data_IF_798433998523
#
_entry.id   IF_798433998523
#
_cell.length_a   1.000
_cell.length_b   1.000
_cell.length_c   1.000
_cell.angle_alpha   90.00
_cell.angle_beta   90.00
_cell.angle_gamma   90.00
#
_symmetry.space_group_name_H-M   'P 1'
#
loop_
_entity.id
_entity.type
_entity.pdbx_description
1 polymer ?
#
# COMPACT_ATOMS: atom_id res chain seq x y z
N UNK A 1 -27.64 -24.09 10.57
CA UNK A 1 -26.75 -22.87 10.49
C UNK A 1 -27.77 -21.74 10.47
N UNK A 2 -27.15 -20.31 10.62
CA UNK A 2 -27.12 -18.96 10.57
C UNK A 2 -27.76 -19.21 8.79
N UNK A 3 -29.34 -18.82 8.39
CA UNK A 3 -29.82 -18.41 7.10
C UNK A 3 -29.35 -16.87 6.21
N UNK A 4 -27.78 -16.66 7.16
CA UNK A 4 -26.73 -15.43 6.69
C UNK A 4 -25.87 -15.84 6.46
N UNK A 5 -25.05 -15.65 5.24
CA UNK A 5 -23.66 -16.37 4.55
C UNK A 5 -22.70 -15.10 4.29
N UNK A 6 -21.53 -15.37 4.28
CA UNK A 6 -20.89 -14.44 3.25
C UNK A 6 -20.72 -14.65 1.84
N UNK A 7 -20.39 -13.63 0.97
CA UNK A 7 -20.61 -14.17 -0.22
C UNK A 7 -18.85 -14.50 -0.39
N UNK A 8 -18.76 -15.70 -1.16
CA UNK A 8 -17.36 -16.27 -1.31
C UNK A 8 -17.20 -17.70 -0.24
N UNK A 9 -17.71 -17.95 0.66
CA UNK A 9 -17.99 -18.31 1.63
C UNK A 9 -18.68 -19.50 1.53
N UNK A 10 -18.48 -21.06 2.25
CA UNK A 10 -19.45 -22.19 2.39
C UNK A 10 -20.55 -22.18 2.94
N UNK A 11 -22.07 -22.52 2.99
CA UNK A 11 -22.97 -22.56 3.33
C UNK A 11 -23.44 -23.78 3.83
N UNK A 12 -23.67 -24.43 4.93
CA UNK A 12 -24.03 -25.29 4.96
C UNK A 12 -25.16 -25.60 5.61
N UNK A 13 -25.79 -26.96 5.14
CA UNK A 13 -26.98 -26.76 5.88
C UNK A 13 -27.42 -28.62 6.10
N UNK A 14 -28.28 -29.49 6.57
CA UNK A 14 -28.77 -30.74 7.07
C UNK A 14 -30.38 -30.64 6.31
N UNK A 15 -30.03 -31.52 5.43
CA UNK A 15 -31.43 -31.72 4.66
C UNK A 15 -32.37 -33.30 5.48
N UNK A 16 -33.23 -32.99 6.53
CA UNK A 16 -33.76 -34.13 6.66
C UNK A 16 -35.12 -33.92 6.78
N UNK A 17 -36.10 -35.60 7.00
CA UNK A 17 -37.59 -35.51 7.23
C UNK A 17 -37.21 -36.10 8.50
N UNK A 18 -38.41 -35.19 9.58
CA UNK A 18 -38.41 -35.71 11.38
C UNK A 18 -39.24 -36.75 11.64
N UNK A 19 -39.83 -37.33 10.66
CA UNK A 19 -40.97 -38.39 10.69
C UNK A 19 -40.47 -39.63 9.80
N UNK A 20 -39.30 -39.96 9.66
CA UNK A 20 -39.06 -41.05 8.92
C UNK A 20 -38.70 -42.41 9.57
N UNK A 21 -39.67 -42.97 8.87
CA UNK A 21 -39.57 -44.54 9.53
C UNK A 21 -38.60 -45.80 9.76
N UNK A 22 -38.08 -45.59 10.75
CA UNK A 22 -36.26 -47.06 10.71
C UNK A 22 -36.45 -47.75 9.64
N UNK A 23 -35.61 -47.91 8.85
CA UNK A 23 -35.54 -48.65 7.91
C UNK A 23 -35.63 -47.98 6.21
N UNK A 24 -35.80 -46.76 6.30
CA UNK A 24 -36.08 -46.36 4.64
C UNK A 24 -34.62 -45.50 4.15
N UNK A 25 -34.41 -46.01 3.16
CA UNK A 25 -33.30 -45.09 2.95
C UNK A 25 -34.11 -43.65 1.96
N UNK A 26 -33.99 -42.37 2.03
CA UNK A 26 -34.51 -41.68 1.19
C UNK A 26 -33.19 -41.44 0.23
N UNK A 27 -33.71 -40.80 -0.79
CA UNK A 27 -33.10 -39.94 -1.97
C UNK A 27 -33.40 -38.82 -1.39
N UNK A 28 -32.32 -37.89 -1.62
CA UNK A 28 -32.30 -36.91 -1.49
C UNK A 28 -31.28 -35.83 -2.09
N UNK A 29 -31.83 -34.65 -2.97
CA UNK A 29 -31.51 -33.92 -3.49
C UNK A 29 -31.14 -32.40 -3.38
N UNK A 30 -30.35 -31.99 -3.86
CA UNK A 30 -29.85 -29.88 -3.53
C UNK A 30 -30.21 -29.40 -5.37
N UNK A 31 -30.88 -28.79 -5.47
CA UNK A 31 -31.12 -28.25 -6.79
C UNK A 31 -31.09 -29.30 -8.03
N UNK A 32 -31.97 -30.42 -7.46
CA UNK A 32 -31.97 -31.67 -8.35
C UNK A 32 -30.29 -32.31 -8.41
N UNK A 33 -29.48 -32.18 -7.73
CA UNK A 33 -27.98 -32.80 -7.99
C UNK A 33 -28.12 -33.59 -6.53
N UNK A 34 -28.28 -35.16 -6.69
CA UNK A 34 -27.74 -36.44 -5.54
C UNK A 34 -26.96 -35.96 -4.66
N UNK A 35 -27.52 -35.91 -2.81
CA UNK A 35 -27.03 -35.21 -2.09
C UNK A 35 -26.35 -37.14 -1.23
N UNK A 36 -25.19 -36.41 -0.29
CA UNK A 36 -24.73 -38.21 0.23
C UNK A 36 -25.45 -38.59 1.80
N UNK A 37 -26.07 -39.08 1.92
CA UNK A 37 -27.10 -39.11 2.99
C UNK A 37 -26.30 -40.04 4.18
N UNK A 38 -26.05 -39.45 5.30
CA UNK A 38 -25.22 -40.03 6.39
C UNK A 38 -25.57 -41.13 6.77
N UNK A 39 -24.69 -41.78 8.00
CA UNK A 39 -25.42 -42.59 8.60
C UNK A 39 -26.52 -41.95 9.73
N UNK A 40 -26.37 -40.81 10.21
CA UNK A 40 -27.59 -40.22 10.67
C UNK A 40 -28.94 -39.67 10.03
N UNK A 41 -29.01 -40.78 8.65
CA UNK A 41 -30.21 -40.23 7.91
C UNK A 41 -30.25 -38.75 7.53
N UNK A 42 -29.02 -38.11 7.41
CA UNK A 42 -28.89 -36.65 6.89
C UNK A 42 -28.54 -36.26 5.83
N UNK A 43 -29.45 -35.48 5.03
CA UNK A 43 -28.11 -35.15 3.25
C UNK A 43 -27.40 -33.89 3.70
N UNK A 44 -26.40 -33.74 3.39
CA UNK A 44 -25.54 -32.87 3.67
C UNK A 44 -25.18 -31.73 2.50
N UNK A 45 -26.21 -30.79 2.72
CA UNK A 45 -25.93 -29.77 1.54
C UNK A 45 -24.43 -28.99 2.02
N UNK A 46 -23.74 -28.83 1.03
CA UNK A 46 -22.71 -27.65 1.53
C UNK A 46 -22.35 -27.15 -0.19
N UNK A 47 -22.41 -25.85 -0.33
CA UNK A 47 -21.83 -25.42 -1.26
C UNK A 47 -21.26 -23.57 -1.28
N UNK A 48 -20.38 -23.15 -2.19
CA UNK A 48 -20.13 -21.58 -2.11
C UNK A 48 -21.26 -20.71 -2.56
N UNK A 49 -21.47 -19.71 -1.56
CA UNK A 49 -22.62 -18.63 -1.70
C UNK A 49 -22.18 -18.06 -2.86
N UNK A 50 -22.50 -17.71 -3.84
CA UNK A 50 -22.23 -16.67 -4.80
C UNK A 50 -23.25 -16.09 -4.95
N UNK A 51 -23.34 -14.31 -4.70
CA UNK A 51 -24.38 -13.81 -4.57
C UNK A 51 -24.81 -13.09 -6.34
N UNK A 52 -25.97 -12.64 -5.97
CA UNK A 52 -26.22 -11.61 -7.25
C UNK A 52 -26.25 -10.20 -7.02
N UNK A 53 -26.93 -9.79 -7.76
CA UNK A 53 -26.60 -8.07 -6.93
C UNK A 53 -27.16 -7.96 -5.49
N UNK A 54 -26.27 -7.24 -4.77
CA UNK A 54 -26.65 -6.55 -3.61
C UNK A 54 -27.63 -5.46 -3.54
N UNK A 55 -28.70 -5.60 -3.10
CA UNK A 55 -29.27 -4.40 -2.21
C UNK A 55 -28.36 -3.18 -1.41
N UNK A 56 -29.31 -2.51 -0.81
CA UNK A 56 -28.02 -1.05 -0.49
C UNK A 56 -27.62 -1.64 0.49
N UNK A 57 -28.68 -2.09 1.42
CA UNK A 57 -28.05 -2.96 2.73
C UNK A 57 -26.71 -3.50 2.73
N UNK A 58 -25.88 -3.99 1.32
CA UNK A 58 -24.97 -5.20 1.57
C UNK A 58 -25.60 -6.85 1.44
N UNK A 59 -26.79 -7.16 0.97
CA UNK A 59 -27.88 -8.50 1.17
C UNK A 59 -27.92 -8.84 -0.47
N UNK A 60 -27.78 -10.35 -0.56
CA UNK A 60 -28.46 -10.46 -1.77
C UNK A 60 -29.02 -11.71 -1.15
N UNK A 61 -30.44 -11.88 -1.31
CA UNK A 61 -31.60 -13.03 -0.88
C UNK A 61 -31.45 -14.24 -2.01
N UNK A 62 -30.95 -15.45 -1.82
CA UNK A 62 -31.64 -16.62 -2.34
C UNK A 62 -31.88 -17.52 -1.78
N UNK A 63 -32.29 -18.75 -2.71
CA UNK A 63 -33.05 -19.94 -2.21
C UNK A 63 -32.18 -21.20 -2.46
N UNK A 64 -32.43 -22.94 -2.54
CA UNK A 64 -31.84 -23.22 -2.61
C UNK A 64 -33.41 -24.29 -2.56
N UNK A 65 -33.26 -25.48 -3.83
CA UNK A 65 -34.41 -26.55 -3.27
C UNK A 65 -33.68 -27.40 -2.78
N UNK A 66 -34.39 -28.25 -1.54
CA UNK A 66 -34.14 -29.43 -0.91
C UNK A 66 -35.48 -30.49 -1.43
N UNK A 67 -34.71 -31.91 -2.07
CA UNK A 67 -36.18 -32.72 -2.07
C UNK A 67 -35.77 -34.08 -1.99
N UNK A 68 -36.84 -34.84 -0.72
CA UNK A 68 -36.64 -36.10 -0.31
C UNK A 68 -37.50 -36.65 -1.04
N UNK A 69 -37.38 -37.87 -1.77
CA UNK A 69 -37.98 -39.28 -1.87
C UNK A 69 -37.96 -40.22 -1.28
N UNK A 70 -39.15 -40.70 -0.79
CA UNK A 70 -39.41 -41.66 0.03
C UNK A 70 -39.90 -42.88 -0.97
N UNK A 71 -39.63 -44.06 -1.42
CA UNK A 71 -40.55 -45.17 -1.76
C UNK A 71 -41.47 -46.26 -0.52
N UNK A 72 -42.26 -46.32 -0.11
CA UNK A 72 -42.95 -46.78 0.35
C UNK A 72 -43.93 -48.12 -0.22
N UNK A 73 -43.93 -48.97 -0.08
CA UNK A 73 -44.66 -50.01 -0.49
C UNK A 73 -45.08 -49.90 -2.03
N UNK A 74 -44.50 -49.49 -3.18
CA UNK A 74 -44.47 -49.53 -4.02
C UNK A 74 -44.83 -47.89 -5.02
N UNK A 75 -45.36 -46.80 -3.64
CA UNK A 75 -45.55 -45.44 -3.60
C UNK A 75 -44.30 -44.66 -4.13
N UNK A 76 -43.82 -43.62 -4.72
CA UNK A 76 -43.60 -42.95 -4.53
C UNK A 76 -43.86 -41.62 -4.28
N UNK A 77 -43.21 -40.99 -3.36
CA UNK A 77 -44.00 -40.21 -2.35
C UNK A 77 -42.58 -39.20 -2.37
N UNK A 78 -42.36 -37.68 -2.88
CA UNK A 78 -41.91 -36.81 -3.10
C UNK A 78 -41.56 -35.36 -2.21
N UNK A 79 -41.15 -35.04 -1.04
CA UNK A 79 -41.48 -33.77 -0.20
C UNK A 79 -40.20 -33.06 -0.81
N UNK A 80 -40.16 -31.30 -0.76
CA UNK A 80 -39.64 -30.82 -1.62
C UNK A 80 -39.99 -28.73 -0.71
N UNK A 81 -38.94 -29.04 -0.53
CA UNK A 81 -38.53 -27.76 0.42
C UNK A 81 -37.94 -26.77 -0.14
N UNK A 82 -38.17 -25.34 -0.92
CA UNK A 82 -37.09 -24.10 -0.69
C UNK A 82 -36.90 -23.78 0.75
N UNK A 83 -35.33 -23.59 0.59
CA UNK A 83 -34.91 -22.63 1.72
C UNK A 83 -34.55 -21.66 1.65
N UNK A 84 -34.73 -20.43 2.20
CA UNK A 84 -34.13 -18.96 1.70
C UNK A 84 -33.30 -19.05 2.55
N UNK A 85 -32.28 -17.93 1.83
CA UNK A 85 -31.05 -17.70 2.55
C UNK A 85 -30.43 -16.49 2.24
N UNK A 86 -29.86 -15.62 2.98
CA UNK A 86 -29.31 -14.26 2.75
C UNK A 86 -27.84 -14.28 2.37
N UNK A 87 -27.06 -13.18 1.69
CA UNK A 87 -25.86 -13.19 1.03
C UNK A 87 -25.59 -11.95 1.78
N UNK A 88 -24.49 -11.83 2.60
CA UNK A 88 -23.89 -10.36 2.87
C UNK A 88 -22.99 -10.40 2.34
N UNK A 89 -22.59 -9.23 1.57
CA UNK A 89 -21.72 -8.35 1.08
C UNK A 89 -19.98 -8.77 2.70
N UNK A 90 -19.00 -8.89 2.17
CA UNK A 90 -17.49 -9.22 3.03
C UNK A 90 -17.44 -7.92 3.69
N UNK A 91 -17.09 -7.77 4.82
CA UNK A 91 -16.62 -6.50 5.36
C UNK A 91 -14.88 -7.15 4.66
N UNK A 92 -14.47 -5.84 3.92
CA UNK A 92 -12.60 -5.58 3.85
C UNK A 92 -12.45 -4.53 5.20
N UNK A 93 -11.32 -5.09 5.58
CA UNK A 93 -10.33 -4.23 6.54
C UNK A 93 -9.17 -3.97 6.26
N UNK A 94 -9.01 -2.79 6.01
CA UNK A 94 -7.82 -2.16 5.35
C UNK A 94 -6.48 -1.46 6.44
N UNK A 95 -4.97 -2.31 6.56
CA UNK A 95 -4.49 -1.76 7.86
C UNK A 95 -3.10 -0.99 6.76
N UNK A 96 -2.74 0.12 6.96
CA UNK A 96 -1.72 0.80 6.72
C UNK A 96 -0.75 0.39 7.77
N UNK A 97 0.79 0.12 7.53
CA UNK A 97 1.44 0.04 8.61
C UNK A 97 1.82 1.46 8.89
N UNK A 98 1.40 2.47 8.21
CA UNK A 98 2.52 3.74 8.26
C UNK A 98 1.01 4.98 7.93
N UNK A 99 0.33 5.00 7.43
CA UNK A 99 -0.41 6.05 7.01
C UNK A 99 -2.08 6.00 6.40
N UNK A 100 -2.48 7.20 6.74
CA UNK A 100 -3.89 6.93 5.97
C UNK A 100 -4.63 7.52 4.96
N UNK A 101 -2.92 7.95 4.32
CA UNK A 101 -3.15 8.49 3.08
C UNK A 101 -1.76 8.14 1.96
N UNK A 102 -1.70 7.30 1.10
CA UNK A 102 -0.55 7.14 0.22
C UNK A 102 0.01 8.66 -0.12
N UNK A 103 1.80 8.13 -0.36
CA UNK A 103 2.58 8.78 -0.94
C UNK A 103 3.01 8.82 -2.47
N UNK A 104 3.13 9.69 -3.32
CA UNK A 104 3.01 9.56 -4.39
C UNK A 104 4.19 9.23 -4.86
N UNK A 105 4.81 8.37 -5.37
CA UNK A 105 6.04 7.30 -6.17
C UNK A 105 6.60 6.54 -5.06
N UNK A 106 5.90 6.19 -4.24
CA UNK A 106 6.43 5.60 -3.13
C UNK A 106 6.12 4.18 -2.75
N UNK A 107 6.44 2.82 -2.38
CA UNK A 107 6.29 1.55 -1.81
C UNK A 107 5.49 1.93 -0.65
N UNK A 108 3.79 1.94 -0.58
CA UNK A 108 2.42 2.22 0.01
C UNK A 108 2.72 0.36 0.39
N UNK A 109 2.41 0.35 1.76
CA UNK A 109 2.47 -1.44 1.83
C UNK A 109 1.14 -1.10 3.02
N UNK A 110 0.04 -1.80 2.72
CA UNK A 110 -0.92 -2.23 2.85
C UNK A 110 -1.07 -3.70 2.74
N UNK A 111 -2.16 -3.87 4.51
CA UNK A 111 -2.53 -5.10 4.32
C UNK A 111 -3.97 -5.37 4.63
N UNK A 112 -4.09 -5.98 3.95
CA UNK A 112 -6.02 -6.26 3.23
C UNK A 112 -6.37 -7.07 4.00
N UNK A 113 -7.70 -7.76 4.71
CA UNK A 113 -8.09 -8.75 5.42
C UNK A 113 -9.52 -8.51 5.05
N UNK A 114 -10.23 -9.95 5.24
CA UNK A 114 -11.62 -9.79 4.85
C UNK A 114 -11.85 -10.99 5.97
N UNK A 115 -12.06 -10.72 7.26
CA UNK A 115 -12.45 -11.74 8.11
C UNK A 115 -13.28 -12.95 7.82
N UNK A 116 -14.62 -12.62 7.60
CA UNK A 116 -15.39 -13.66 7.03
C UNK A 116 -15.08 -14.73 6.27
N UNK A 117 -13.80 -14.29 5.05
CA UNK A 117 -13.57 -15.23 4.46
C UNK A 117 -12.27 -16.53 4.93
N UNK A 118 -11.89 -16.16 6.32
CA UNK A 118 -10.74 -17.25 6.75
C UNK A 118 -9.76 -17.70 5.99
N UNK A 119 -9.61 -19.16 6.17
CA UNK A 119 -8.56 -19.75 5.61
C UNK A 119 -8.95 -19.73 3.57
N UNK A 120 -10.33 -19.45 3.44
CA UNK A 120 -10.52 -19.24 1.99
C UNK A 120 -10.80 -18.15 1.20
N UNK A 121 -10.09 -16.89 1.58
CA UNK A 121 -9.11 -15.62 1.25
C UNK A 121 -8.58 -15.99 -0.17
N UNK A 122 -8.71 -15.31 -1.01
CA UNK A 122 -7.61 -15.88 -1.95
C UNK A 122 -7.32 -14.31 -3.00
N UNK A 123 -6.88 -13.38 -2.53
CA UNK A 123 -7.41 -12.32 -2.45
C UNK A 123 -6.94 -11.78 -4.18
N UNK A 124 -7.04 -11.16 -4.42
CA UNK A 124 -6.55 -10.40 -6.29
C UNK A 124 -7.08 -8.86 -5.84
N UNK A 125 -5.56 -8.01 -6.19
CA UNK A 125 -5.20 -6.98 -6.18
C UNK A 125 -5.89 -6.32 -7.69
N UNK A 126 -6.20 -5.12 -8.13
CA UNK A 126 -6.07 -4.22 -8.83
C UNK A 126 -6.31 -2.65 -7.83
N UNK A 127 -5.88 -2.12 -9.35
CA UNK A 127 -5.79 -0.50 -8.65
C UNK A 127 -5.56 0.34 -9.99
N UNK A 128 -6.68 1.69 -9.97
CA UNK A 128 -6.38 2.63 -10.72
C UNK A 128 -5.61 3.53 -10.25
N UNK A 129 -4.23 4.54 -10.95
CA UNK A 129 -3.90 5.42 -10.55
C UNK A 129 -2.58 5.31 -9.46
N UNK A 130 -2.50 3.85 -9.82
CA UNK A 130 -1.09 3.08 -8.98
C UNK A 130 -0.80 2.14 -9.66
N UNK A 131 0.47 1.45 -9.36
CA UNK A 131 0.95 0.13 -9.75
C UNK A 131 1.07 -0.81 -8.46
N UNK A 132 0.25 -1.52 -9.03
CA UNK A 132 -0.03 -2.76 -7.98
C UNK A 132 1.38 -3.62 -7.75
N UNK A 133 1.78 -4.00 -6.75
CA UNK A 133 2.74 -5.23 -6.21
C UNK A 133 2.27 -6.25 -5.61
N UNK A 134 1.94 -7.05 -5.60
CA UNK A 134 1.45 -8.35 -4.65
C UNK A 134 2.49 -8.94 -3.80
N UNK A 135 1.99 -8.93 -2.67
CA UNK A 135 2.76 -9.57 -1.47
C UNK A 135 2.56 -10.74 -1.20
N UNK A 136 2.83 -11.45 0.43
CA UNK A 136 2.13 -12.13 0.76
C UNK A 136 0.28 -12.06 0.82
N UNK A 137 0.09 -13.27 1.10
CA UNK A 137 -1.43 -13.09 1.17
C UNK A 137 -2.64 -12.33 2.12
N UNK A 138 -3.00 -11.33 1.21
CA UNK A 138 -3.14 -10.32 2.21
C UNK A 138 -2.44 -9.11 1.93
N UNK A 139 -1.72 -8.86 1.41
CA UNK A 139 -0.55 -7.97 1.52
C UNK A 139 0.01 -7.08 0.43
N UNK A 140 -0.38 -6.16 -0.04
CA UNK A 140 0.04 -5.24 -1.19
C UNK A 140 0.58 -4.32 -1.11
N UNK A 141 1.80 -3.69 -1.87
CA UNK A 141 2.29 -2.45 -2.25
C UNK A 141 1.97 -1.34 -3.33
N UNK A 142 1.37 -0.52 -3.08
CA UNK A 142 0.74 0.32 -3.97
C UNK A 142 1.39 1.55 -3.94
N UNK A 143 1.53 1.91 -5.71
CA UNK A 143 2.85 2.89 -5.90
C UNK A 143 2.01 3.75 -6.73
N UNK A 144 1.92 4.81 -6.02
CA UNK A 144 1.06 6.09 -6.89
C UNK A 144 1.64 6.67 -7.87
N UNK A 145 0.76 7.03 -9.20
CA UNK A 145 1.14 8.04 -9.95
C UNK A 145 0.22 9.15 -10.54
N UNK A 146 -0.75 8.73 -9.59
CA UNK A 146 -1.93 9.97 -9.60
C UNK A 146 -2.34 10.69 -8.17
N UNK A 147 -3.00 11.75 -8.02
CA UNK A 147 -3.59 12.23 -6.87
C UNK A 147 -4.13 11.39 -6.21
N UNK A 148 -4.58 10.45 -6.67
CA UNK A 148 -6.40 8.99 -6.08
C UNK A 148 -5.69 8.14 -6.84
N UNK A 149 -5.95 7.23 -5.77
CA UNK A 149 -5.77 5.40 -6.24
C UNK A 149 -7.15 5.06 -5.83
N UNK A 150 -7.26 4.13 -6.58
CA UNK A 150 -8.46 3.28 -6.36
C UNK A 150 -7.92 2.03 -5.91
N UNK A 151 -7.79 1.11 -5.22
CA UNK A 151 -7.59 -0.23 -4.75
C UNK A 151 -9.23 -0.98 -4.65
N UNK A 152 -9.00 -2.11 -5.99
CA UNK A 152 -10.16 -2.96 -6.25
C UNK A 152 -9.44 -4.21 -5.52
N UNK A 153 -10.26 -5.21 -4.68
CA UNK A 153 -10.13 -6.35 -3.71
C UNK A 153 -11.56 -7.49 -4.55
N UNK A 154 -10.72 -8.22 -4.83
CA UNK A 154 -11.26 -9.37 -5.23
C UNK A 154 -11.08 -10.98 -4.24
N UNK A 155 -11.68 -11.79 -4.26
CA UNK A 155 -11.23 -13.35 -3.96
C UNK A 155 -12.07 -14.08 -4.58
N UNK A 156 -11.04 -15.31 -4.93
CA UNK A 156 -11.68 -16.45 -5.88
C UNK A 156 -12.47 -16.05 -7.02
N UNK A 157 -11.90 -14.96 -7.86
CA UNK A 157 -12.55 -14.18 -8.79
C UNK A 157 -14.27 -13.17 -8.22
N UNK A 158 -14.06 -13.24 -7.44
CA UNK A 158 -15.53 -12.59 -6.86
C UNK A 158 -14.82 -10.86 -5.87
N UNK A 159 -15.91 -9.66 -6.69
CA UNK A 159 -15.49 -8.93 -6.01
C UNK A 159 -15.81 -8.52 -4.51
N UNK A 160 -14.97 -8.33 -4.03
CA UNK A 160 -15.49 -7.83 -2.28
C UNK A 160 -15.94 -6.69 -2.20
N UNK A 161 -14.69 -5.48 -3.12
CA UNK A 161 -15.03 -4.28 -2.85
C UNK A 161 -13.53 -2.95 -3.27
N UNK A 162 -14.00 -1.74 -2.86
CA UNK A 162 -12.76 -1.18 -3.29
C UNK A 162 -12.69 0.21 -2.40
N UNK A 163 -11.51 0.80 -2.27
CA UNK A 163 -11.20 1.44 -1.37
C UNK A 163 -10.50 2.71 -2.12
N UNK A 164 -10.92 3.61 -1.82
CA UNK A 164 -10.09 5.01 -2.38
C UNK A 164 -9.72 5.81 -1.68
N UNK A 165 -8.04 5.73 -1.56
CA UNK A 165 -7.03 6.75 -1.30
C UNK A 165 -6.86 7.99 -1.52
N UNK A 166 -6.47 9.22 -0.67
CA UNK A 166 -5.98 10.27 -1.34
C UNK A 166 -4.30 10.17 -1.42
N UNK A 167 -3.61 11.05 -2.24
CA UNK A 167 -2.26 10.93 -2.74
C UNK A 167 -1.89 11.97 -2.01
N UNK A 168 -0.84 11.86 -1.44
CA UNK A 168 0.15 13.06 -0.60
C UNK A 168 1.09 13.35 -1.57
N UNK A 169 1.97 14.85 -1.78
CA UNK A 169 2.65 15.00 -2.83
C UNK A 169 3.86 14.27 -0.97
N UNK A 170 5.18 13.74 -1.90
CA UNK A 170 6.55 13.49 -1.42
C UNK A 170 7.46 14.80 -0.63
N UNK A 171 7.19 14.94 0.64
CA UNK A 171 7.93 16.03 1.32
C UNK A 171 9.48 16.02 1.48
N UNK A 172 9.65 17.62 0.67
CA UNK A 172 10.33 18.10 -0.03
C UNK A 172 11.99 17.73 1.38
N UNK A 173 13.06 17.17 1.30
CA UNK A 173 14.23 17.65 2.02
C UNK A 173 15.04 18.51 2.67
N UNK A 174 15.63 18.78 3.49
CA UNK A 174 16.13 20.21 4.01
C UNK A 174 17.44 19.92 3.62
N UNK A 175 17.68 20.61 3.25
CA UNK A 175 19.74 21.09 3.05
C UNK A 175 20.66 21.39 4.28
N UNK A 176 21.41 20.73 4.66
CA UNK A 176 22.77 21.45 5.81
C UNK A 176 23.73 21.36 4.57
N UNK A 177 24.71 22.03 5.08
CA UNK A 177 26.23 22.24 4.52
C UNK A 177 27.32 22.90 5.67
N UNK A 178 28.52 22.57 5.27
CA UNK A 178 28.91 22.20 6.48
C UNK A 178 30.50 22.66 5.30
N UNK A 179 31.58 23.40 6.23
CA UNK A 179 32.94 23.53 5.68
C UNK A 179 33.87 22.82 6.70
N UNK A 180 34.04 22.07 6.50
CA UNK A 180 35.23 21.06 7.88
C UNK A 180 33.49 21.05 8.18
N UNK A 181 33.90 21.54 9.74
CA UNK A 181 32.74 21.44 10.63
C UNK A 181 32.14 22.17 11.05
N UNK A 182 32.53 23.24 10.69
CA UNK A 182 31.21 24.36 10.67
C UNK A 182 30.03 24.15 9.32
N UNK A 183 28.81 24.79 10.76
CA UNK A 183 27.39 25.07 9.68
C UNK A 183 27.72 26.21 8.93
N UNK A 184 27.38 26.04 7.60
CA UNK A 184 27.52 27.23 6.44
C UNK A 184 26.13 28.71 7.13
N UNK A 185 25.81 28.25 7.72
CA UNK A 185 24.34 28.85 8.46
C UNK A 185 24.91 29.86 9.70
N UNK A 186 26.24 29.11 10.06
CA UNK A 186 26.23 29.95 11.20
C UNK A 186 27.46 31.28 10.75
N UNK A 187 26.62 32.10 11.79
CA UNK A 187 26.78 33.55 11.71
C UNK A 187 28.17 34.07 11.86
N UNK A 188 28.98 33.17 12.62
CA UNK A 188 30.29 33.80 12.70
C UNK A 188 31.19 33.25 12.00
N UNK A 189 30.84 33.00 10.17
CA UNK A 189 31.74 33.06 9.23
C UNK A 189 32.52 31.64 9.42
N UNK A 190 33.40 31.25 8.90
CA UNK A 190 34.11 30.47 8.27
C UNK A 190 36.02 30.54 8.21
N UNK A 191 36.90 30.47 9.26
CA UNK A 191 37.65 30.64 8.86
C UNK A 191 39.04 30.59 7.45
N UNK A 192 39.71 31.29 6.87
CA UNK A 192 40.10 31.00 5.76
C UNK A 192 40.95 29.39 5.17
N UNK A 193 41.54 29.14 6.68
CA UNK A 193 42.51 27.83 6.98
C UNK A 193 41.39 26.73 6.66
N UNK A 194 40.11 26.96 7.42
CA UNK A 194 39.21 25.81 7.44
C UNK A 194 38.94 25.19 5.74
N UNK A 195 38.67 26.04 4.75
CA UNK A 195 38.03 26.06 3.21
C UNK A 195 39.07 25.25 2.47
N UNK A 196 38.61 23.81 2.90
CA UNK A 196 39.31 22.60 2.57
C UNK A 196 38.28 22.00 1.91
N UNK A 197 37.25 21.56 2.34
CA UNK A 197 36.04 20.50 2.32
C UNK A 197 34.69 21.21 2.83
N UNK A 198 34.03 21.15 1.52
CA UNK A 198 32.37 21.48 1.64
C UNK A 198 31.44 20.14 1.40
N UNK A 199 30.71 20.26 2.54
CA UNK A 199 29.66 18.84 2.41
C UNK A 199 28.75 19.39 2.29
N UNK A 200 27.35 18.99 1.66
CA UNK A 200 25.94 19.20 2.02
C UNK A 200 25.23 18.01 1.67
N UNK A 201 24.21 18.21 2.70
CA UNK A 201 23.87 16.49 3.68
C UNK A 201 22.00 17.09 3.20
N UNK A 202 21.28 16.13 2.23
CA UNK A 202 19.78 15.76 2.20
C UNK A 202 19.44 15.58 2.97
N UNK A 203 19.29 15.46 3.74
CA UNK A 203 17.85 15.48 5.00
C UNK A 203 16.72 14.91 4.96
N UNK A 204 15.76 13.72 4.65
CA UNK A 204 14.92 13.43 4.82
C UNK A 204 13.54 14.32 6.01
N UNK A 205 12.47 14.72 5.72
CA UNK A 205 11.60 14.98 6.60
C UNK A 205 11.46 13.90 7.84
N UNK A 206 11.58 14.19 8.67
CA UNK A 206 11.93 12.85 9.91
C UNK A 206 10.36 12.39 10.07
N UNK A 207 9.31 12.60 9.73
CA UNK A 207 7.94 11.81 10.29
C UNK A 207 7.94 10.85 8.54
N UNK A 208 8.44 11.69 7.64
CA UNK A 208 8.53 10.85 5.97
C UNK A 208 9.30 9.39 6.24
N UNK A 209 10.75 10.04 6.63
CA UNK A 209 11.35 8.86 6.92
C UNK A 209 11.31 8.06 7.99
N UNK A 210 10.53 7.86 9.05
CA UNK A 210 9.64 7.35 10.35
C UNK A 210 8.73 6.35 9.30
N UNK A 211 7.97 6.53 8.49
CA UNK A 211 6.88 6.11 8.27
C UNK A 211 7.35 5.34 6.59
N UNK A 212 8.10 5.67 5.94
CA UNK A 212 8.62 5.07 4.70
C UNK A 212 10.35 5.29 4.52
N UNK A 213 11.19 4.55 5.12
CA UNK A 213 12.53 4.73 5.49
C UNK A 213 13.00 3.79 4.16
N UNK A 214 12.50 2.89 3.74
CA UNK A 214 12.89 2.55 2.33
C UNK A 214 12.55 3.53 1.06
N UNK A 215 12.19 4.94 0.91
CA UNK A 215 11.85 5.96 0.13
C UNK A 215 12.48 6.88 0.52
N UNK A 216 13.01 7.38 1.70
CA UNK A 216 13.85 8.48 2.24
C UNK A 216 14.98 8.95 2.18
N UNK A 217 15.65 7.87 0.87
CA UNK A 217 17.19 8.06 0.73
C UNK A 217 17.46 9.40 -0.59
N UNK A 218 18.02 10.89 -0.05
CA UNK A 218 18.45 11.41 -0.37
C UNK A 218 20.00 11.79 -0.39
N UNK A 219 19.87 12.85 -2.02
CA UNK A 219 21.60 13.06 -1.32
C UNK A 219 21.65 13.88 -2.27
N UNK A 220 22.60 15.39 -2.50
CA UNK A 220 22.76 16.49 -2.81
C UNK A 220 23.74 15.70 -4.04
N UNK A 221 23.54 15.78 -5.51
CA UNK A 221 24.24 14.86 -7.06
C UNK A 221 24.75 16.36 -7.31
N UNK A 222 24.56 17.59 -7.26
CA UNK A 222 25.88 18.61 -7.78
C UNK A 222 25.09 19.69 -6.86
N UNK A 223 26.65 20.31 -6.97
CA UNK A 223 26.58 21.90 -6.50
C UNK A 223 27.19 22.76 -6.73
N UNK A 224 27.71 24.47 -7.15
CA UNK A 224 28.43 25.37 -7.29
C UNK A 224 28.82 26.07 -6.17
N UNK A 225 30.21 26.67 -5.97
CA UNK A 225 30.62 27.02 -4.72
C UNK A 225 31.71 28.74 -5.49
N UNK A 226 30.95 29.35 -5.24
CA UNK A 226 31.99 30.42 -5.28
C UNK A 226 32.20 31.46 -4.61
N UNK A 227 33.65 31.64 -4.35
CA UNK A 227 34.00 32.40 -3.30
C UNK A 227 34.05 34.04 -3.95
N UNK A 228 33.23 34.65 -3.11
CA UNK A 228 33.30 36.48 -3.90
C UNK A 228 33.42 37.29 -3.19
N UNK A 229 34.20 38.63 -3.50
CA UNK A 229 34.92 39.58 -3.08
C UNK A 229 33.55 41.06 -3.49
N UNK A 230 32.95 41.33 -2.38
CA UNK A 230 32.00 42.51 -3.28
C UNK A 230 30.68 41.11 -3.57
N UNK A 231 30.83 41.88 -5.13
CA UNK A 231 29.70 41.50 -5.86
C UNK A 231 30.45 40.64 -7.41
N UNK A 232 31.87 40.66 -7.28
CA UNK A 232 32.59 39.79 -8.04
C UNK A 232 33.01 38.29 -7.88
N UNK A 233 32.84 37.18 -8.14
CA UNK A 233 33.60 36.15 -8.01
C UNK A 233 35.40 36.20 -8.20
N UNK A 234 35.99 35.89 -7.31
CA UNK A 234 37.24 36.10 -7.01
C UNK A 234 38.39 35.03 -7.24
N UNK A 235 37.90 34.05 -7.79
CA UNK A 235 37.98 33.11 -9.04
C UNK A 235 37.09 32.25 -9.76
N UNK A 236 37.59 31.71 -10.85
CA UNK A 236 36.18 30.59 -11.35
C UNK A 236 34.92 29.61 -10.40
N UNK A 237 33.76 29.89 -10.32
CA UNK A 237 33.18 28.85 -9.99
C UNK A 237 33.43 27.47 -10.02
N UNK A 238 33.54 26.96 -8.72
CA UNK A 238 34.07 25.78 -9.03
C UNK A 238 32.60 24.37 -8.65
N UNK A 239 32.37 23.82 -9.74
CA UNK A 239 31.23 22.47 -10.16
C UNK A 239 31.87 21.51 -8.57
N UNK A 240 30.88 21.04 -8.08
CA UNK A 240 31.18 20.04 -7.56
C UNK A 240 29.88 18.81 -8.18
N UNK A 241 30.53 17.48 -8.56
CA UNK A 241 29.49 16.45 -8.65
C UNK A 241 29.40 15.62 -7.50
N UNK A 242 28.25 15.54 -6.66
CA UNK A 242 28.32 14.38 -5.75
C UNK A 242 28.07 15.77 -4.25
N UNK A 243 27.81 15.02 -2.77
CA UNK A 243 27.52 15.66 -1.72
C UNK A 243 28.49 15.90 -1.36
N UNK A 244 29.71 16.07 -1.87
CA UNK A 244 31.01 16.54 -1.07
C UNK A 244 32.03 16.89 -2.04
N UNK A 245 33.06 17.86 -2.01
CA UNK A 245 33.99 18.40 -2.97
C UNK A 245 35.67 19.00 -2.44
N UNK A 246 36.76 19.33 -2.68
CA UNK A 246 37.87 20.28 -2.51
C UNK A 246 37.31 21.33 -2.73
N UNK A 247 37.58 22.33 -1.74
CA UNK A 247 37.82 24.02 -1.97
C UNK A 247 38.73 24.72 -1.44
N UNK A 248 40.14 23.98 -1.37
CA UNK A 248 41.25 23.84 -0.67
C UNK A 248 42.07 25.42 -1.52
N UNK A 249 41.55 25.21 -2.85
CA UNK A 249 42.44 26.52 -3.69
C UNK A 249 41.60 27.68 -3.31
N UNK A 250 40.19 27.83 -2.37
CA UNK A 250 40.03 28.54 -2.23
C UNK A 250 40.54 29.70 -1.04
N UNK A 251 41.17 29.01 0.25
CA UNK A 251 41.99 29.48 1.26
C UNK A 251 43.16 29.99 0.60
N UNK A 252 43.57 30.07 -0.29
CA UNK A 252 45.41 30.46 -0.76
C UNK A 252 44.53 31.53 -1.33
N UNK A 253 43.47 32.36 -1.70
CA UNK A 253 43.17 33.19 -2.10
C UNK A 253 41.96 34.51 -1.69
N UNK A 254 41.34 33.40 -0.66
CA UNK A 254 40.17 34.14 0.66
C UNK A 254 41.18 35.16 1.36
N UNK A 255 40.29 36.38 1.62
CA UNK A 255 40.29 37.21 2.77
C UNK A 255 39.14 37.38 3.39
N UNK A 256 39.60 37.80 4.72
CA UNK A 256 38.81 38.51 5.87
C UNK A 256 37.49 38.94 5.00
N UNK A 257 36.05 38.68 5.36
CA UNK A 257 35.02 39.79 4.21
C UNK A 257 34.74 39.15 3.04
N UNK A 258 35.87 38.33 2.80
CA UNK A 258 35.32 37.41 1.37
C UNK A 258 34.35 36.46 1.92
N UNK A 259 33.05 35.86 0.13
CA UNK A 259 31.55 35.44 1.02
C UNK A 259 31.78 34.12 0.03
N UNK A 260 31.92 33.16 1.09
CA UNK A 260 31.52 31.97 -0.13
C UNK A 260 29.87 31.60 -0.41
N UNK A 261 29.53 31.74 -1.47
CA UNK A 261 28.00 31.08 -2.83
C UNK A 261 28.41 30.02 -2.67
N UNK A 262 27.18 29.31 -2.22
CA UNK A 262 27.15 27.87 -2.37
C UNK A 262 25.77 27.79 -3.25
N UNK A 263 25.65 27.12 -4.12
CA UNK A 263 23.99 26.94 -5.14
C UNK A 263 24.19 25.48 -5.08
N UNK A 264 22.77 25.21 -4.61
CA UNK A 264 22.12 23.66 -4.99
C UNK A 264 22.01 23.56 -5.88
N UNK A 265 22.18 23.02 -7.44
CA UNK A 265 21.55 22.71 -8.75
C UNK A 265 21.31 21.43 -8.92
N UNK A 266 21.46 20.42 -8.23
CA UNK A 266 20.75 19.09 -8.16
C UNK A 266 20.72 18.25 -6.54
N UNK A 267 19.41 17.80 -6.80
CA UNK A 267 19.48 16.53 -5.54
C UNK A 267 18.35 15.43 -5.83
N UNK A 268 18.79 14.09 -5.68
CA UNK A 268 18.17 13.28 -5.94
C UNK A 268 17.76 12.07 -4.46
N UNK A 269 16.72 11.33 -5.12
CA UNK A 269 16.27 10.40 -4.09
C UNK A 269 15.90 9.25 -4.58
N UNK A 270 16.07 8.34 -3.72
CA UNK A 270 16.73 6.88 -4.18
C UNK A 270 14.91 6.15 -3.62
N UNK A 271 14.50 5.85 -4.43
CA UNK A 271 13.41 4.95 -4.05
C UNK A 271 13.14 3.80 -3.27
N UNK A 272 12.45 3.12 -2.56
CA UNK A 272 11.93 1.49 -2.55
C UNK A 272 12.55 0.64 -3.35
N UNK A 273 12.58 1.00 -4.65
CA UNK A 273 12.94 -0.01 -5.89
C UNK A 273 14.47 0.34 -6.07
N UNK A 274 15.40 0.96 -5.75
CA UNK A 274 16.38 1.71 -5.83
C UNK A 274 16.39 2.35 -7.09
N UNK A 275 15.41 2.94 -7.61
CA UNK A 275 15.08 3.89 -8.47
C UNK A 275 15.30 5.40 -7.97
N UNK A 276 16.47 5.75 -8.67
CA UNK A 276 16.78 7.19 -8.45
C UNK A 276 16.17 8.57 -9.14
N UNK A 277 15.61 9.68 -8.65
CA UNK A 277 14.99 10.04 -8.80
C UNK A 277 15.53 11.64 -8.79
N UNK A 278 15.10 13.02 -9.77
CA UNK A 278 15.37 14.37 -9.52
C UNK A 278 14.47 14.98 -8.52
N UNK A 279 14.85 15.53 -7.80
CA UNK A 279 13.85 16.54 -6.71
C UNK A 279 13.93 17.77 -6.90
N UNK A 280 13.35 18.18 -7.29
CA UNK A 280 13.15 19.82 -7.86
C UNK A 280 13.04 20.91 -6.04
N UNK A 281 14.13 21.09 -5.98
CA UNK A 281 14.41 21.74 -4.93
C UNK A 281 15.31 22.85 -5.39
N UNK A 282 15.43 24.04 -4.94
CA UNK A 282 16.31 25.20 -4.94
C UNK A 282 16.74 25.70 -3.80
N UNK A 283 18.01 25.40 -3.66
CA UNK A 283 18.61 26.15 -2.12
C UNK A 283 20.02 27.21 -2.35
N UNK A 284 20.29 27.89 -1.93
CA UNK A 284 21.52 28.94 -1.92
C UNK A 284 21.81 29.06 -0.20
N UNK A 285 23.35 29.20 -0.23
CA UNK A 285 23.37 29.49 1.13
C UNK A 285 24.67 30.64 0.78
N UNK A 286 25.50 31.25 1.88
CA UNK A 286 26.22 32.03 1.66
C UNK A 286 26.81 32.49 3.11
N UNK A 287 28.28 32.19 2.92
CA UNK A 287 29.25 32.27 4.67
C UNK A 287 29.87 33.42 4.43
N UNK A 288 30.48 33.84 5.11
CA UNK A 288 31.52 34.94 5.58
C UNK A 288 32.63 34.12 5.75
N UNK A 289 33.70 34.70 4.88
CA UNK A 289 35.11 33.83 5.75
C UNK A 289 35.50 34.79 6.62
N UNK A 290 35.91 34.31 7.79
CA UNK A 290 37.16 35.04 8.55
C UNK A 290 38.53 34.88 8.13
#
# INVERSE_FOLDING_TARGET
ESNTVAAGTKYKADLFLTASASGIKPTMTYNGSPLAVGPDGHGKVEFTARPGAFDQAGNAKSSWNGTIRLNTNGRDTTFKVSVPYTITKPVMQIQSASVQALYYKCGNKLSVQVPALGAQYQPAFSASGAQVISGQKGDVTLVPDAREVTLNVSSGGNAIGSQTFKVRPIPLPTIKGFIGSTDIEDKRGVPAGQLRTITLQARPDPGFATFLPDDAHYRVSRFEVTLARGKRPVQQTQTINGPQGDISSMANVARADDRIFVEVKGVQRQNFQQKVEDVNITRSFTVSVQ
#
